data_IF_603532749056
#
_entry.id   IF_603532749056
#
_cell.length_a   1.000
_cell.length_b   1.000
_cell.length_c   1.000
_cell.angle_alpha   90.00
_cell.angle_beta   90.00
_cell.angle_gamma   90.00
#
_symmetry.space_group_name_H-M   'P 1'
#
loop_
_entity.id
_entity.type
_entity.pdbx_description
1 polymer ?
#
# COMPACT_ATOMS: atom_id res chain seq x y z
N UNK A 1 -0.17 9.94 -38.11
CA UNK A 1 -0.27 8.33 -38.13
C UNK A 1 -1.11 8.67 -37.27
N UNK A 2 -2.52 8.14 -37.13
CA UNK A 2 -3.37 8.73 -35.72
C UNK A 2 -2.98 7.60 -34.29
N UNK A 3 -3.01 8.30 -33.45
CA UNK A 3 -3.11 7.85 -32.30
C UNK A 3 -4.43 7.45 -31.50
N UNK A 4 -4.86 6.72 -31.59
CA UNK A 4 -6.29 6.08 -31.62
C UNK A 4 -6.45 6.04 -29.61
N UNK A 5 -7.04 7.26 -29.38
CA UNK A 5 -7.28 7.64 -28.14
C UNK A 5 -8.50 6.09 -27.69
N UNK A 6 -8.13 5.27 -27.00
CA UNK A 6 -8.94 4.21 -26.27
C UNK A 6 -9.60 5.04 -25.51
N UNK A 7 -11.08 4.98 -26.08
CA UNK A 7 -11.96 5.60 -25.35
C UNK A 7 -12.60 4.58 -24.32
N UNK A 8 -12.00 4.55 -22.62
CA UNK A 8 -12.40 4.04 -22.10
C UNK A 8 -13.50 3.87 -21.56
N UNK A 9 -14.42 3.19 -22.36
CA UNK A 9 -15.89 2.70 -21.96
C UNK A 9 -15.79 2.03 -20.67
N UNK A 10 -16.70 2.68 -19.74
CA UNK A 10 -16.88 1.88 -18.30
C UNK A 10 -17.09 0.54 -18.18
N UNK A 11 -16.50 -0.82 -18.53
CA UNK A 11 -16.55 -1.51 -18.02
C UNK A 11 -16.00 -2.17 -17.00
N UNK A 12 -15.76 -2.93 -16.10
CA UNK A 12 -15.92 -3.72 -14.72
C UNK A 12 -14.74 -4.15 -15.30
N UNK A 13 -13.93 -4.70 -16.87
CA UNK A 13 -13.38 -5.81 -16.82
C UNK A 13 -11.84 -5.16 -16.19
N UNK A 14 -11.08 -6.47 -15.70
CA UNK A 14 -9.88 -6.66 -15.05
C UNK A 14 -8.92 -6.80 -16.13
N UNK A 15 -7.77 -5.94 -16.11
CA UNK A 15 -7.23 -6.56 -17.51
C UNK A 15 -5.51 -6.37 -16.89
N UNK A 16 -4.72 -7.46 -17.11
CA UNK A 16 -3.47 -7.54 -16.85
C UNK A 16 -2.43 -6.60 -17.76
N UNK A 17 -1.67 -5.92 -17.45
CA UNK A 17 -0.97 -4.97 -18.38
C UNK A 17 0.29 -5.11 -17.98
N UNK A 18 1.17 -5.19 -19.25
CA UNK A 18 2.77 -5.78 -19.37
C UNK A 18 3.35 -4.73 -19.90
N UNK A 19 4.30 -4.11 -19.60
CA UNK A 19 5.18 -3.35 -20.68
C UNK A 19 5.51 -3.95 -21.71
N UNK A 20 5.48 -3.11 -23.24
CA UNK A 20 6.30 -3.84 -23.83
C UNK A 20 7.45 -4.59 -24.65
N UNK A 21 8.26 -4.11 -23.47
CA UNK A 21 8.95 -5.32 -23.67
C UNK A 21 9.41 -6.29 -22.50
N UNK A 22 8.14 -7.08 -21.89
CA UNK A 22 7.84 -7.86 -21.32
C UNK A 22 8.16 -9.12 -21.40
N UNK A 23 8.66 -9.60 -20.44
CA UNK A 23 9.24 -11.16 -20.76
C UNK A 23 8.41 -11.85 -19.96
N UNK A 24 7.52 -12.86 -19.86
CA UNK A 24 7.26 -13.72 -19.55
C UNK A 24 7.68 -14.43 -18.44
N UNK A 25 7.04 -14.67 -17.50
CA UNK A 25 7.83 -14.82 -15.99
C UNK A 25 6.69 -15.85 -15.45
N UNK A 26 7.59 -16.84 -14.66
CA UNK A 26 6.62 -17.99 -13.60
C UNK A 26 6.52 -17.88 -12.25
N UNK A 27 6.37 -16.14 -11.96
CA UNK A 27 6.09 -15.61 -10.56
C UNK A 27 4.67 -15.66 -10.76
N UNK A 28 4.11 -15.45 -9.42
CA UNK A 28 2.64 -15.58 -9.12
C UNK A 28 2.20 -13.92 -8.94
N UNK A 29 2.52 -13.06 -9.51
CA UNK A 29 1.98 -11.61 -9.68
C UNK A 29 1.64 -11.15 -11.44
N UNK A 30 0.89 -10.40 -11.46
CA UNK A 30 0.72 -9.65 -12.99
C UNK A 30 1.37 -8.01 -12.71
N UNK A 31 2.44 -7.72 -13.87
CA UNK A 31 2.89 -6.17 -14.04
C UNK A 31 2.39 -4.86 -13.13
N UNK A 32 0.95 -5.32 -13.75
CA UNK A 32 -0.14 -4.27 -13.10
C UNK A 32 -1.64 -4.83 -13.40
N UNK A 33 -2.62 -4.68 -12.49
CA UNK A 33 -3.78 -4.70 -13.07
C UNK A 33 -4.82 -3.26 -13.56
N UNK A 34 -4.98 -3.20 -14.89
CA UNK A 34 -6.39 -1.96 -14.56
C UNK A 34 -7.51 -2.77 -14.65
N UNK A 35 -8.49 -1.48 -13.85
CA UNK A 35 -10.05 -1.93 -13.61
C UNK A 35 -10.72 -0.62 -13.77
N UNK A 36 -11.17 -0.16 -14.91
CA UNK A 36 -11.92 1.03 -14.96
C UNK A 36 -10.90 2.02 -15.95
N UNK A 37 -11.09 2.70 -14.81
CA UNK A 37 -9.54 4.17 -14.83
C UNK A 37 -8.53 4.00 -13.62
N UNK A 38 -8.80 2.88 -13.38
CA UNK A 38 -7.48 3.12 -12.32
C UNK A 38 -6.32 2.13 -12.45
N UNK A 39 -5.30 1.76 -12.40
CA UNK A 39 -4.44 1.00 -12.90
C UNK A 39 -3.30 0.58 -11.13
N UNK A 40 -2.89 -0.93 -10.83
CA UNK A 40 -2.23 -1.16 -9.57
C UNK A 40 -1.23 -1.69 -10.20
N UNK A 41 -0.10 -0.68 -10.22
CA UNK A 41 1.35 -1.11 -10.61
C UNK A 41 1.90 -2.44 -9.38
N UNK A 42 2.64 -3.51 -9.46
CA UNK A 42 3.37 -3.91 -8.58
C UNK A 42 4.46 -3.62 -8.45
N UNK A 43 5.19 -3.73 -7.26
CA UNK A 43 6.18 -4.10 -6.79
C UNK A 43 7.23 -3.83 -7.80
N UNK A 44 7.85 -2.97 -7.98
CA UNK A 44 9.12 -3.19 -9.55
C UNK A 44 10.57 -2.64 -9.11
N UNK A 45 11.45 -3.73 -8.87
CA UNK A 45 12.98 -3.59 -8.46
C UNK A 45 13.53 -2.97 -9.61
N UNK A 46 14.94 -2.60 -9.75
CA UNK A 46 16.05 -2.28 -10.27
C UNK A 46 16.30 -2.80 -11.49
N UNK A 47 16.21 -4.39 -11.84
CA UNK A 47 16.36 -5.40 -12.82
C UNK A 47 15.70 -4.44 -14.16
N UNK A 48 16.28 -4.71 -15.33
CA UNK A 48 16.05 -4.39 -16.82
C UNK A 48 15.08 -5.80 -17.02
N UNK A 49 14.74 -5.89 -18.30
CA UNK A 49 13.95 -6.71 -19.02
C UNK A 49 15.05 -8.06 -19.21
N UNK A 50 16.34 -7.78 -19.33
CA UNK A 50 17.48 -8.73 -19.67
C UNK A 50 17.16 -9.55 -18.29
N UNK A 51 16.87 -8.88 -17.24
CA UNK A 51 17.40 -9.22 -15.65
C UNK A 51 19.07 -8.75 -15.34
N UNK A 52 19.44 -7.77 -16.07
CA UNK A 52 20.47 -6.87 -15.28
C UNK A 52 20.09 -5.56 -14.26
N UNK A 53 21.27 -5.51 -13.41
CA UNK A 53 20.84 -4.96 -12.36
C UNK A 53 22.37 -3.67 -12.35
N UNK A 54 22.11 -2.62 -12.39
CA UNK A 54 23.35 -1.46 -12.61
C UNK A 54 23.77 -1.32 -11.01
N UNK A 55 24.78 -1.02 -11.24
CA UNK A 55 25.63 -1.70 -9.65
C UNK A 55 25.91 -0.21 -8.79
N UNK A 56 25.45 1.11 -9.79
CA UNK A 56 25.47 2.40 -8.98
C UNK A 56 23.93 2.47 -8.52
N UNK A 57 24.00 3.06 -7.29
CA UNK A 57 22.24 3.22 -6.58
C UNK A 57 21.96 3.55 -7.30
N UNK A 58 22.18 5.29 -7.71
CA UNK A 58 21.71 6.36 -8.09
C UNK A 58 20.98 5.51 -9.94
N UNK A 59 21.47 4.96 -10.60
CA UNK A 59 21.16 4.02 -11.67
C UNK A 59 20.22 3.04 -11.64
N UNK A 60 19.63 2.24 -9.99
CA UNK A 60 19.39 1.60 -9.43
C UNK A 60 17.95 2.25 -9.57
N UNK A 61 18.12 3.19 -9.08
CA UNK A 61 16.61 4.10 -8.94
C UNK A 61 15.73 4.48 -10.16
N UNK A 62 17.41 5.15 -10.72
CA UNK A 62 16.70 5.36 -12.39
C UNK A 62 15.75 4.00 -12.63
N UNK A 63 16.09 3.15 -13.04
CA UNK A 63 15.92 1.81 -13.57
C UNK A 63 14.65 1.47 -12.85
N UNK A 64 14.64 1.56 -11.69
CA UNK A 64 13.03 1.40 -11.10
C UNK A 64 12.37 2.40 -11.56
N UNK A 65 12.39 3.31 -11.55
CA UNK A 65 11.67 4.33 -11.69
C UNK A 65 11.22 4.22 -13.59
N UNK A 66 11.91 3.76 -14.30
CA UNK A 66 11.80 3.23 -15.81
C UNK A 66 10.91 1.98 -16.13
N UNK A 67 11.06 1.36 -14.98
CA UNK A 67 10.19 0.40 -15.16
C UNK A 67 9.27 0.02 -14.99
N UNK A 68 8.31 1.23 -13.89
CA UNK A 68 7.47 1.56 -12.92
C UNK A 68 6.72 2.56 -14.40
N UNK A 69 7.63 2.97 -15.05
CA UNK A 69 7.47 4.09 -16.26
C UNK A 69 6.73 3.43 -17.21
N UNK A 70 7.12 2.10 -17.70
CA UNK A 70 7.18 1.09 -19.14
C UNK A 70 5.71 0.57 -18.87
N UNK A 71 5.30 -0.10 -17.48
CA UNK A 71 4.21 -0.61 -17.04
C UNK A 71 3.00 0.79 -16.99
N UNK A 72 3.25 2.27 -16.62
CA UNK A 72 2.26 2.90 -16.55
C UNK A 72 1.87 3.26 -18.12
N UNK A 73 2.86 2.96 -19.24
CA UNK A 73 2.66 3.37 -20.70
C UNK A 73 1.92 2.37 -21.02
N UNK A 74 1.87 1.08 -20.58
CA UNK A 74 1.37 -0.22 -21.22
C UNK A 74 -0.16 -0.15 -20.75
N UNK A 75 -0.49 0.28 -19.66
CA UNK A 75 -1.97 1.34 -19.40
C UNK A 75 -1.99 2.46 -20.18
N UNK A 76 -1.31 2.85 -20.59
CA UNK A 76 -2.18 4.66 -21.54
C UNK A 76 -1.88 5.31 -20.19
N UNK A 77 -0.73 5.58 -19.49
CA UNK A 77 -0.84 6.11 -18.26
C UNK A 77 0.75 6.65 -18.59
N UNK A 78 1.36 7.93 -17.84
CA UNK A 78 2.37 8.25 -17.23
C UNK A 78 2.75 8.34 -15.85
N UNK A 79 4.14 9.10 -15.18
CA UNK A 79 3.54 9.67 -14.07
C UNK A 79 3.01 10.44 -13.62
N UNK A 80 2.44 11.45 -14.27
CA UNK A 80 1.20 12.66 -13.96
C UNK A 80 -0.24 12.14 -13.74
N UNK A 81 -0.18 10.69 -14.05
CA UNK A 81 -1.12 9.97 -13.45
C UNK A 81 -1.17 9.31 -12.44
N UNK A 82 0.00 8.97 -11.99
CA UNK A 82 0.31 8.66 -10.17
C UNK A 82 -0.54 8.96 -9.15
N UNK A 83 -1.41 9.03 -8.63
CA UNK A 83 -1.68 9.45 -7.14
C UNK A 83 -1.22 8.93 -6.12
N UNK A 84 -0.91 7.79 -5.61
CA UNK A 84 -0.40 7.40 -4.74
C UNK A 84 0.93 6.29 -4.96
N UNK A 85 2.20 6.28 -4.49
CA UNK A 85 3.29 6.01 -4.69
C UNK A 85 4.31 5.12 -3.44
N UNK A 86 4.59 4.02 -3.07
CA UNK A 86 5.33 3.58 -2.34
C UNK A 86 6.70 3.54 -2.71
N UNK A 87 7.87 4.10 -1.80
CA UNK A 87 9.17 3.24 -2.10
C UNK A 87 9.46 2.98 -0.73
N UNK A 88 10.52 1.76 -0.97
CA UNK A 88 10.87 1.12 0.09
C UNK A 88 12.61 0.72 -0.46
N UNK A 89 13.04 0.94 1.07
CA UNK A 89 14.95 0.67 0.59
C UNK A 89 15.46 -0.05 1.64
N UNK A 90 16.37 -1.00 1.33
CA UNK A 90 16.96 -1.76 2.53
C UNK A 90 18.33 -0.76 3.00
N UNK A 91 18.55 0.03 2.73
CA UNK A 91 19.89 1.15 3.09
C UNK A 91 19.07 2.06 3.46
N UNK A 92 18.99 2.28 4.66
CA UNK A 92 18.64 4.42 4.93
C UNK A 92 19.52 4.96 4.45
N UNK A 93 20.94 4.64 4.21
CA UNK A 93 22.10 5.99 3.71
C UNK A 93 21.69 6.44 2.55
N UNK A 94 20.80 5.30 1.71
CA UNK A 94 20.56 5.63 0.07
C UNK A 94 19.24 6.57 -0.12
N UNK A 95 18.56 6.95 1.20
CA UNK A 95 17.96 7.65 0.96
C UNK A 95 17.67 8.99 0.26
N UNK A 96 18.87 9.89 0.99
CA UNK A 96 19.42 11.40 0.31
C UNK A 96 19.41 10.93 -1.25
N UNK A 97 19.72 10.17 -2.06
CA UNK A 97 20.67 9.73 -3.44
C UNK A 97 18.77 9.00 -3.80
N UNK A 98 18.23 8.41 -3.43
CA UNK A 98 17.15 8.39 -4.06
C UNK A 98 16.23 9.16 -4.27
N UNK A 99 15.72 10.13 -3.41
CA UNK A 99 14.97 11.54 -3.21
C UNK A 99 15.92 12.31 -4.30
N UNK A 100 17.01 12.51 -4.63
CA UNK A 100 17.32 13.01 -5.80
C UNK A 100 17.50 12.67 -7.15
N UNK A 101 16.68 11.46 -7.42
CA UNK A 101 16.90 10.96 -8.68
C UNK A 101 15.19 10.85 -8.94
N UNK A 102 14.96 10.60 -8.13
CA UNK A 102 13.56 10.67 -8.02
C UNK A 102 12.39 11.84 -8.58
N UNK A 103 13.13 12.72 -8.15
CA UNK A 103 12.71 14.57 -8.76
C UNK A 103 13.00 14.44 -9.75
N UNK A 104 13.98 14.09 -10.34
CA UNK A 104 14.56 14.27 -11.93
C UNK A 104 13.57 13.71 -12.37
N UNK A 105 13.11 12.58 -12.31
CA UNK A 105 12.28 11.91 -12.81
C UNK A 105 10.31 11.92 -12.81
N UNK A 106 10.49 12.60 -11.72
CA UNK A 106 8.49 12.45 -11.57
C UNK A 106 8.32 13.74 -12.06
N UNK A 107 8.61 14.90 -11.90
CA UNK A 107 8.35 15.66 -12.79
C UNK A 107 7.22 16.89 -12.03
N UNK A 108 6.54 17.58 -12.46
CA UNK A 108 6.19 18.88 -11.75
C UNK A 108 4.87 18.35 -10.85
N UNK A 109 4.05 17.32 -11.20
CA UNK A 109 2.59 16.70 -10.69
C UNK A 109 3.13 15.33 -9.79
N UNK A 110 3.65 15.09 -8.57
CA UNK A 110 4.01 14.35 -7.91
C UNK A 110 2.86 13.83 -7.42
N UNK A 111 2.99 12.16 -6.89
CA UNK A 111 1.91 11.74 -6.38
C UNK A 111 1.77 11.66 -4.72
N UNK A 112 0.93 11.26 -3.76
CA UNK A 112 0.56 11.50 -2.64
C UNK A 112 2.06 10.14 -2.31
N UNK A 113 3.30 10.35 -1.66
CA UNK A 113 4.27 9.33 -1.33
C UNK A 113 4.41 8.71 -0.04
N UNK A 114 4.72 7.28 0.20
CA UNK A 114 5.87 7.18 1.13
C UNK A 114 6.79 6.44 1.30
N UNK A 115 7.86 6.52 1.90
CA UNK A 115 8.95 6.07 1.80
C UNK A 115 9.31 5.50 3.25
N UNK A 116 9.80 4.20 2.97
CA UNK A 116 9.85 3.61 4.16
C UNK A 116 11.32 2.66 4.20
N UNK A 117 12.07 2.28 5.31
CA UNK A 117 13.08 1.47 5.13
C UNK A 117 12.84 0.45 5.41
N UNK A 118 13.09 -0.87 5.03
CA UNK A 118 12.85 -2.06 5.38
C UNK A 118 13.66 -3.15 5.48
N UNK A 119 13.54 -4.32 6.04
CA UNK A 119 14.52 -5.10 6.39
C UNK A 119 14.88 -5.85 5.26
N UNK A 120 14.27 -6.40 4.25
CA UNK A 120 14.77 -6.90 2.71
C UNK A 120 13.79 -6.77 1.60
N UNK A 121 14.45 -7.08 0.54
CA UNK A 121 13.40 -6.94 -0.33
C UNK A 121 13.72 -7.98 -1.73
N UNK A 122 12.79 -8.50 -2.29
CA UNK A 122 13.00 -9.65 -3.64
C UNK A 122 14.05 -9.81 -4.15
N UNK A 123 14.89 -10.32 -4.85
CA UNK A 123 16.26 -10.52 -5.55
C UNK A 123 17.04 -10.04 -5.19
N UNK A 124 17.22 -9.32 -3.99
CA UNK A 124 18.86 -9.02 -3.69
C UNK A 124 18.41 -7.26 -4.25
N UNK A 125 17.01 -6.53 -4.38
CA UNK A 125 16.88 -4.86 -4.60
C UNK A 125 17.26 -4.20 -3.96
N UNK A 126 18.14 -2.77 -3.79
CA UNK A 126 17.94 -2.18 -3.24
C UNK A 126 17.24 -1.01 -2.92
N UNK A 127 16.43 -0.90 -4.23
CA UNK A 127 14.97 -0.36 -4.37
C UNK A 127 14.03 -1.05 -4.75
N UNK A 128 13.07 -1.07 -4.29
CA UNK A 128 11.40 -1.54 -4.74
C UNK A 128 10.27 -0.19 -4.88
N UNK A 129 9.63 0.02 -6.17
CA UNK A 129 8.56 1.24 -6.07
C UNK A 129 6.91 0.15 -6.70
N UNK A 130 6.30 0.40 -6.19
CA UNK A 130 4.98 0.16 -6.35
C UNK A 130 3.84 1.47 -6.57
N UNK A 131 2.94 1.85 -7.31
CA UNK A 131 1.98 2.79 -7.19
C UNK A 131 0.76 2.51 -7.56
N UNK A 132 -0.55 3.79 -7.59
CA UNK A 132 -1.65 3.60 -8.12
C UNK A 132 -1.74 4.35 -9.08
N UNK A 133 -2.54 4.16 -10.54
CA UNK A 133 -2.48 5.63 -11.46
C UNK A 133 -3.85 5.56 -11.68
N UNK A 134 -4.45 7.02 -11.69
CA UNK A 134 -5.85 6.73 -12.83
C UNK A 134 -5.84 7.77 -13.91
N UNK A 135 -6.32 7.03 -14.86
CA UNK A 135 -6.83 8.39 -16.19
C UNK A 135 -7.44 9.29 -16.15
N UNK A 136 -7.69 9.51 -15.12
CA UNK A 136 -8.57 10.87 -14.57
C UNK A 136 -7.87 11.95 -14.25
N UNK A 137 -8.50 13.07 -13.60
CA UNK A 137 -8.03 14.57 -13.19
C UNK A 137 -7.55 14.22 -12.02
N UNK A 138 -6.56 15.01 -11.51
CA UNK A 138 -6.12 14.64 -9.58
C UNK A 138 -5.77 16.06 -9.44
N UNK A 139 -5.95 16.30 -8.24
CA UNK A 139 -5.34 17.68 -7.15
C UNK A 139 -4.46 17.28 -6.26
N UNK A 140 -3.51 18.12 -5.65
CA UNK A 140 -3.31 17.76 -4.59
C UNK A 140 -3.57 18.94 -3.48
N UNK A 141 -3.83 18.37 -2.38
CA UNK A 141 -4.31 18.89 -1.16
C UNK A 141 -3.19 19.09 -0.51
N UNK A 142 -3.60 20.63 0.19
CA UNK A 142 -2.30 21.10 0.98
C UNK A 142 -3.42 22.04 1.83
N UNK A 143 -2.78 21.52 3.52
CA UNK A 143 -3.69 22.44 4.45
C UNK A 143 -3.16 23.97 4.47
N UNK A 144 -4.62 24.45 5.07
CA UNK A 144 -3.81 25.95 4.99
C UNK A 144 -2.80 26.11 5.80
N UNK A 145 -1.49 27.05 5.58
CA UNK A 145 -0.61 27.54 6.49
C UNK A 145 0.39 26.30 6.22
N UNK A 146 0.05 25.24 5.40
CA UNK A 146 1.43 24.32 5.31
C UNK A 146 2.49 24.88 3.68
N UNK A 147 3.21 25.05 3.94
CA UNK A 147 4.67 25.06 3.38
C UNK A 147 4.36 24.62 2.05
N UNK A 148 4.32 24.80 0.86
CA UNK A 148 4.81 24.04 -0.46
C UNK A 148 5.70 24.29 -1.08
N UNK A 149 6.84 23.73 -1.36
CA UNK A 149 8.02 24.02 -1.67
C UNK A 149 8.52 22.96 -3.10
N UNK A 150 9.30 23.25 -3.70
CA UNK A 150 10.03 22.33 -4.52
C UNK A 150 10.29 21.21 -3.85
N UNK A 151 10.12 19.90 -5.02
CA UNK A 151 10.87 18.81 -4.58
C UNK A 151 10.00 18.41 -2.85
N UNK A 152 8.87 18.32 -2.47
CA UNK A 152 8.14 18.02 -1.38
C UNK A 152 6.81 16.98 -1.54
N UNK A 153 6.55 16.35 -1.72
CA UNK A 153 5.08 15.61 -1.83
C UNK A 153 3.96 16.61 -1.36
N UNK A 154 2.93 16.09 -2.04
CA UNK A 154 1.63 16.69 -1.60
C UNK A 154 1.22 15.97 -0.33
N UNK A 155 0.87 16.51 0.50
CA UNK A 155 0.24 16.00 1.60
C UNK A 155 -1.25 14.81 1.69
N UNK A 156 -1.34 14.95 0.25
CA UNK A 156 -2.53 13.82 -0.28
C UNK A 156 -3.03 14.24 -1.58
N UNK A 157 -3.51 13.45 -2.51
CA UNK A 157 -4.28 13.44 -3.69
C UNK A 157 -5.40 13.34 -3.86
N UNK A 158 -6.48 14.04 -4.37
CA UNK A 158 -7.70 14.08 -4.13
C UNK A 158 -8.10 13.69 -5.75
N UNK A 159 -8.34 12.58 -6.17
CA UNK A 159 -9.04 12.21 -7.05
C UNK A 159 -10.82 12.67 -7.29
N UNK A 160 -11.72 11.85 -8.36
CA UNK A 160 -13.52 12.14 -7.90
C UNK A 160 -14.13 11.49 -6.98
N UNK A 161 -12.80 10.68 -6.49
CA UNK A 161 -14.46 9.76 -5.31
C UNK A 161 -13.48 9.27 -3.86
N UNK A 162 -11.82 9.45 -4.41
CA UNK A 162 -10.84 9.31 -3.39
C UNK A 162 -9.71 9.99 -3.11
N UNK A 163 -9.25 9.86 -2.08
CA UNK A 163 -8.39 10.56 -1.62
C UNK A 163 -6.99 9.81 -0.67
N UNK A 164 -5.81 10.20 -1.27
CA UNK A 164 -4.26 8.93 -1.22
C UNK A 164 -3.83 10.00 -0.33
N UNK A 165 -2.86 9.67 0.74
CA UNK A 165 -2.55 10.14 1.93
C UNK A 165 -0.94 9.49 1.51
N UNK A 166 0.04 10.77 1.35
CA UNK A 166 1.23 10.85 1.75
C UNK A 166 1.48 9.97 3.28
N UNK A 167 2.82 9.32 3.09
CA UNK A 167 3.15 9.30 4.74
C UNK A 167 3.24 10.59 5.40
N UNK A 168 2.32 10.21 6.45
CA UNK A 168 2.49 11.45 7.83
C UNK A 168 2.91 10.95 9.25
N UNK A 169 4.07 11.84 9.31
CA UNK A 169 5.07 11.35 10.80
C UNK A 169 4.37 12.30 11.54
N UNK A 170 5.05 12.59 12.61
CA UNK A 170 4.69 13.28 14.31
C UNK A 170 5.55 14.41 14.00
N UNK A 171 6.93 14.69 13.02
CA UNK A 171 7.24 15.85 13.06
C UNK A 171 6.22 17.44 12.73
N UNK A 172 6.35 18.12 13.91
CA UNK A 172 5.94 20.01 13.05
C UNK A 172 6.43 20.43 12.22
N UNK A 173 5.92 20.79 11.56
CA UNK A 173 6.15 21.40 10.25
C UNK A 173 7.04 22.92 10.40
N UNK A 174 6.93 22.96 11.72
CA UNK A 174 7.40 24.93 11.75
C UNK A 174 8.50 24.46 12.61
N UNK A 175 9.01 23.65 13.70
CA UNK A 175 9.71 23.53 14.72
C UNK A 175 10.88 22.32 13.77
N UNK A 176 10.25 21.15 13.84
CA UNK A 176 11.00 20.11 13.03
C UNK A 176 11.25 19.26 14.26
N UNK A 177 10.36 19.36 14.82
CA UNK A 177 10.74 18.58 16.29
C UNK A 177 9.53 17.59 16.36
N UNK A 178 9.65 16.52 17.24
CA UNK A 178 9.38 15.18 17.01
C UNK A 178 8.13 15.35 19.23
N UNK A 179 7.17 15.42 19.52
CA UNK A 179 6.42 14.93 20.61
C UNK A 179 8.12 13.76 21.18
N UNK A 180 8.21 14.18 22.69
CA UNK A 180 8.70 13.38 23.26
C UNK A 180 8.80 11.71 23.46
N UNK A 181 7.57 11.99 23.80
CA UNK A 181 6.76 10.22 24.10
C UNK A 181 5.92 9.91 22.79
N UNK A 182 6.07 8.68 22.90
CA UNK A 182 5.55 7.47 21.55
C UNK A 182 3.84 8.27 21.37
N UNK A 183 3.18 8.03 22.37
CA UNK A 183 2.06 8.46 22.27
C UNK A 183 1.59 9.88 21.92
N UNK A 184 2.51 10.62 22.03
CA UNK A 184 1.85 11.84 21.19
C UNK A 184 2.36 12.01 20.28
N UNK A 185 3.18 11.29 19.70
CA UNK A 185 3.86 11.49 18.37
C UNK A 185 2.84 10.44 17.21
N UNK A 186 2.30 9.67 17.85
CA UNK A 186 0.95 9.04 17.35
C UNK A 186 -0.16 9.94 16.76
N UNK A 187 -0.60 10.62 18.24
CA UNK A 187 -2.00 11.67 18.02
C UNK A 187 -1.41 12.37 17.00
N UNK A 188 -0.51 13.15 17.49
CA UNK A 188 0.17 14.87 16.46
C UNK A 188 -0.04 14.09 14.76
N UNK A 189 0.85 12.83 14.72
CA UNK A 189 0.93 12.21 13.02
C UNK A 189 -0.96 11.70 12.77
N UNK A 190 -1.76 11.56 13.50
CA UNK A 190 -3.04 11.34 13.38
C UNK A 190 -4.04 12.85 12.96
N UNK A 191 -3.66 13.43 13.79
CA UNK A 191 -4.15 15.24 13.95
C UNK A 191 -3.88 15.39 12.38
N UNK A 192 -2.71 15.26 12.39
CA UNK A 192 -1.96 15.67 10.76
C UNK A 192 -2.65 15.30 9.58
N UNK A 193 -2.86 14.09 9.85
CA UNK A 193 -3.99 13.32 8.89
C UNK A 193 -5.16 14.29 8.65
N UNK A 194 -5.98 13.95 9.99
CA UNK A 194 -6.97 15.19 10.33
C UNK A 194 -6.80 16.30 9.61
N UNK A 195 -6.20 17.32 9.52
CA UNK A 195 -6.07 18.50 9.18
C UNK A 195 -5.99 18.48 7.40
N UNK A 196 -5.51 17.29 6.83
CA UNK A 196 -5.42 17.20 5.62
C UNK A 196 -6.77 16.80 5.00
N UNK A 197 -7.54 15.66 5.83
CA UNK A 197 -8.61 15.06 5.51
C UNK A 197 -9.75 16.72 5.42
N UNK A 198 -9.66 17.16 6.43
CA UNK A 198 -10.20 18.63 7.00
C UNK A 198 -10.33 19.25 5.71
N UNK A 199 -8.95 19.72 4.61
CA UNK A 199 -8.69 20.55 3.75
C UNK A 199 -8.91 19.92 2.37
N UNK A 200 -9.53 18.52 2.27
CA UNK A 200 -10.29 17.99 1.33
C UNK A 200 -12.02 17.83 1.34
N UNK A 201 -12.25 18.58 2.61
CA UNK A 201 -13.85 18.49 3.42
C UNK A 201 -14.58 17.20 3.38
N UNK A 202 -13.16 16.48 4.58
CA UNK A 202 -13.40 15.08 4.68
C UNK A 202 -12.92 14.97 6.47
N UNK A 203 -13.17 13.62 6.92
CA UNK A 203 -13.05 13.67 8.25
C UNK A 203 -12.12 12.08 8.63
N UNK A 204 -11.80 11.73 9.75
CA UNK A 204 -11.21 10.39 9.91
C UNK A 204 -12.32 9.41 9.85
N UNK A 205 -13.78 9.76 9.74
CA UNK A 205 -14.97 8.76 9.49
C UNK A 205 -14.63 8.25 7.94
N UNK A 206 -13.99 9.27 6.98
CA UNK A 206 -14.20 9.23 5.66
C UNK A 206 -13.11 7.53 5.06
N UNK A 207 -11.84 7.62 6.00
CA UNK A 207 -10.74 6.80 6.16
C UNK A 207 -11.69 4.98 5.81
N UNK A 208 -10.89 4.71 4.49
CA UNK A 208 -11.59 3.03 4.03
C UNK A 208 -9.74 2.21 4.56
N UNK A 209 -8.78 2.76 4.27
CA UNK A 209 -7.65 1.95 4.60
C UNK A 209 -6.47 3.14 5.20
N UNK A 210 -6.07 2.17 6.36
CA UNK A 210 -4.67 2.94 6.88
C UNK A 210 -3.63 2.45 7.21
N UNK A 211 -2.24 2.71 6.78
CA UNK A 211 -1.19 1.84 7.21
C UNK A 211 -0.64 2.77 8.06
N UNK A 212 -0.47 2.20 9.42
CA UNK A 212 0.44 2.19 10.49
C UNK A 212 1.94 1.99 9.76
N UNK A 213 2.98 2.83 9.70
CA UNK A 213 4.07 2.61 9.97
C UNK A 213 5.04 2.59 11.11
N UNK A 214 5.81 1.56 12.15
CA UNK A 214 6.46 1.90 13.33
C UNK A 214 7.69 0.90 13.09
N UNK A 215 8.56 1.62 13.37
CA UNK A 215 10.20 0.97 13.72
C UNK A 215 10.52 -0.08 14.97
N UNK A 216 9.40 0.02 16.00
CA UNK A 216 8.95 -0.68 17.36
C UNK A 216 7.77 -1.77 17.53
N UNK A 217 7.49 -2.63 17.50
CA UNK A 217 6.21 -3.25 17.56
C UNK A 217 6.21 -3.31 19.41
N UNK A 218 6.89 -3.18 19.74
CA UNK A 218 6.95 -2.98 21.53
C UNK A 218 5.71 -2.19 21.93
N UNK A 219 5.86 -1.25 21.18
CA UNK A 219 4.85 -0.07 21.54
C UNK A 219 3.34 0.08 20.46
N UNK A 220 3.41 -1.25 20.02
CA UNK A 220 2.28 -1.41 19.43
C UNK A 220 0.78 -1.23 20.03
N UNK A 221 1.04 -1.62 21.52
CA UNK A 221 -0.08 -1.47 22.64
C UNK A 221 -0.74 0.03 22.46
N UNK A 222 0.35 0.71 22.69
CA UNK A 222 0.05 2.25 23.52
C UNK A 222 -0.20 2.53 22.16
N UNK A 223 0.30 2.67 20.70
CA UNK A 223 -0.29 2.78 19.20
C UNK A 223 -1.82 2.60 19.25
N UNK A 224 -2.37 1.26 19.45
CA UNK A 224 -3.68 0.81 19.30
C UNK A 224 -4.35 1.84 20.38
N UNK A 225 -4.05 1.79 21.49
CA UNK A 225 -4.66 2.97 22.70
C UNK A 225 -5.21 4.18 22.06
N UNK A 226 -3.85 4.71 21.32
CA UNK A 226 -4.67 5.82 20.72
C UNK A 226 -5.29 6.17 19.59
N UNK A 227 -4.70 5.52 18.53
CA UNK A 227 -5.73 5.03 17.49
C UNK A 227 -7.03 4.78 17.10
N UNK A 228 -7.52 3.58 18.37
CA UNK A 228 -8.87 3.69 18.53
C UNK A 228 -9.97 5.22 19.18
N UNK A 229 -8.69 5.86 19.72
CA UNK A 229 -9.94 6.85 20.47
C UNK A 229 -9.99 8.00 18.84
N UNK A 230 -9.65 7.99 18.22
CA UNK A 230 -10.30 8.21 16.65
C UNK A 230 -11.59 7.62 15.90
N UNK A 231 -11.67 6.66 16.37
CA UNK A 231 -13.18 5.95 15.37
C UNK A 231 -13.94 5.34 16.27
N UNK A 232 -15.09 4.93 15.48
CA UNK A 232 -16.10 4.07 16.06
C UNK A 232 -15.82 3.00 16.19
N UNK A 233 -16.12 2.08 16.94
CA UNK A 233 -15.84 0.88 17.47
C UNK A 233 -16.42 -0.29 16.34
N UNK A 234 -16.42 -1.10 15.80
CA UNK A 234 -16.60 -1.80 14.79
C UNK A 234 -16.81 -1.52 13.30
N UNK A 235 -16.57 0.27 13.34
CA UNK A 235 -16.88 1.03 11.87
C UNK A 235 -15.21 1.79 11.94
N UNK A 236 -13.84 0.93 12.26
CA UNK A 236 -12.56 1.48 11.63
C UNK A 236 -12.29 1.33 10.49
N UNK A 237 -11.60 1.96 9.97
CA UNK A 237 -10.96 1.31 8.69
C UNK A 237 -10.04 0.26 8.52
N UNK A 238 -9.89 -0.33 7.27
CA UNK A 238 -9.01 -1.39 7.15
C UNK A 238 -7.90 -0.79 7.46
N UNK A 239 -6.67 -1.90 8.35
CA UNK A 239 -5.46 -1.74 8.45
C UNK A 239 -4.66 -2.64 8.15
N UNK A 240 -2.98 -2.15 8.26
CA UNK A 240 -2.42 -3.02 8.12
C UNK A 240 -0.80 -2.32 8.90
N UNK A 241 -0.94 -2.80 10.16
CA UNK A 241 0.17 -1.87 10.65
C UNK A 241 1.10 -2.94 10.41
N UNK A 242 3.00 -2.35 10.18
CA UNK A 242 3.76 -2.99 9.88
C UNK A 242 5.24 -2.21 10.28
N UNK A 243 6.43 -3.00 11.19
CA UNK A 243 7.34 -2.43 11.36
C UNK A 243 8.22 -2.88 10.48
N UNK A 244 8.83 -1.98 10.38
CA UNK A 244 10.08 -1.52 9.61
C UNK A 244 11.04 -0.90 10.01
N UNK A 245 12.44 -0.78 9.74
CA UNK A 245 13.72 -0.37 10.00
C UNK A 245 13.78 0.89 10.44
N UNK A 246 13.72 1.44 8.83
CA UNK A 246 13.70 3.31 8.90
C UNK A 246 12.26 3.85 8.89
N UNK A 247 12.11 4.85 9.49
CA UNK A 247 11.19 5.98 8.95
C UNK A 247 11.57 7.28 8.86
N UNK A 248 10.99 8.38 7.96
CA UNK A 248 11.37 9.43 7.25
C UNK A 248 11.61 10.12 8.77
N UNK A 249 12.22 11.59 8.88
CA UNK A 249 12.29 12.12 9.67
C UNK A 249 13.00 11.95 11.10
N UNK A 250 13.05 10.38 11.35
CA UNK A 250 13.72 10.27 12.36
C UNK A 250 12.28 9.95 13.23
N UNK A 251 11.19 9.88 13.50
CA UNK A 251 9.89 9.75 13.71
C UNK A 251 9.91 8.38 13.86
N UNK A 252 9.30 7.72 14.89
CA UNK A 252 8.67 6.50 15.30
C UNK A 252 7.68 6.20 15.06
N UNK A 253 6.31 7.01 14.45
CA UNK A 253 5.11 6.65 13.52
C UNK A 253 4.98 7.53 12.42
N UNK A 254 4.69 6.90 10.98
CA UNK A 254 4.42 7.22 10.10
C UNK A 254 2.97 6.53 9.63
N UNK A 255 1.73 7.64 9.34
CA UNK A 255 0.21 7.12 8.94
C UNK A 255 0.54 7.19 7.46
N UNK A 256 -0.34 6.16 6.64
CA UNK A 256 -0.46 6.45 4.89
C UNK A 256 -2.12 6.18 5.08
N UNK A 257 -2.97 6.51 3.80
CA UNK A 257 -3.88 5.58 3.68
C UNK A 257 -4.63 6.04 2.87
N UNK A 258 -5.78 5.68 2.16
CA UNK A 258 -6.79 5.71 1.40
C UNK A 258 -8.58 6.48 2.59
N UNK A 259 -9.04 7.45 1.55
CA UNK A 259 -10.14 7.82 1.89
C UNK A 259 -10.88 8.25 0.84
N UNK A 260 -12.24 7.55 1.84
CA UNK A 260 -13.44 7.98 0.33
C UNK A 260 -14.62 9.30 0.59
N UNK A 261 -14.47 10.03 -0.64
CA UNK A 261 -15.43 11.82 -0.63
C UNK A 261 -16.54 10.97 0.28
N UNK A 262 -17.20 10.19 -0.31
CA UNK A 262 -18.31 9.73 -0.18
C UNK A 262 -18.59 8.93 1.03
N UNK A 263 -19.09 9.42 2.42
CA UNK A 263 -19.43 8.38 3.73
C UNK A 263 -20.40 7.04 3.28
N UNK A 264 -21.53 7.63 2.70
CA UNK A 264 -22.39 6.61 2.08
C UNK A 264 -22.42 5.50 1.18
N UNK A 265 -21.11 5.34 0.71
CA UNK A 265 -20.67 4.40 -0.01
C UNK A 265 -19.96 3.44 0.84
N UNK A 266 -19.60 3.77 2.11
CA UNK A 266 -18.71 2.93 2.98
C UNK A 266 -19.12 2.22 4.24
N UNK A 267 -18.87 1.01 3.86
CA UNK A 267 -19.46 0.14 4.51
C UNK A 267 -18.47 -1.32 5.02
N UNK A 268 -18.74 -1.13 6.91
CA UNK A 268 -17.42 -2.23 7.00
C UNK A 268 -17.73 -3.64 6.98
N UNK A 269 -16.87 -4.49 6.31
CA UNK A 269 -16.94 -5.72 6.21
C UNK A 269 -17.42 -6.96 7.07
N UNK A 270 -18.17 -7.80 8.16
CA UNK A 270 -17.79 -8.08 9.41
C UNK A 270 -18.28 -9.87 8.96
N UNK A 271 -17.00 -10.38 8.87
CA UNK A 271 -17.27 -11.81 8.63
C UNK A 271 -17.66 -12.34 9.92
N UNK A 272 -18.54 -13.55 9.61
CA UNK A 272 -19.44 -14.06 11.08
C UNK A 272 -18.14 -14.58 11.94
N UNK A 273 -17.16 -15.28 11.43
CA UNK A 273 -16.32 -15.57 12.26
C UNK A 273 -14.89 -14.56 13.15
N UNK A 274 -14.97 -13.57 12.34
CA UNK A 274 -14.72 -12.83 13.49
C UNK A 274 -14.90 -11.52 14.39
N UNK A 275 -14.43 -11.26 15.12
CA UNK A 275 -15.19 -10.27 16.07
C UNK A 275 -14.78 -8.96 15.85
N UNK A 276 -15.27 -8.14 16.24
CA UNK A 276 -15.12 -6.69 16.06
C UNK A 276 -13.88 -6.42 17.14
N UNK A 277 -13.11 -5.31 16.31
CA UNK A 277 -12.16 -4.86 17.15
C UNK A 277 -12.17 -3.35 17.55
N UNK A 278 -11.60 -2.45 18.20
CA UNK A 278 -11.33 -1.19 18.22
C UNK A 278 -10.52 -0.38 17.28
N UNK A 279 -9.31 -1.36 16.68
CA UNK A 279 -8.44 -1.26 16.03
C UNK A 279 -8.57 -1.10 14.56
N UNK A 280 -9.24 -1.92 14.01
CA UNK A 280 -9.10 -2.59 12.54
C UNK A 280 -11.02 -3.27 12.15
N UNK A 281 -11.70 -2.80 11.01
CA UNK A 281 -12.47 -3.53 10.51
C UNK A 281 -11.56 -4.94 9.72
N UNK A 282 -12.14 -6.18 9.73
CA UNK A 282 -11.72 -6.86 9.20
C UNK A 282 -11.43 -6.36 7.03
N UNK A 283 -12.28 -5.53 6.50
CA UNK A 283 -12.25 -4.66 5.64
C UNK A 283 -13.45 -3.83 5.38
N UNK A 284 -12.98 -2.77 4.55
CA UNK A 284 -14.15 -1.42 4.22
C UNK A 284 -14.28 -1.94 2.70
N UNK A 285 -15.59 -2.08 2.35
CA UNK A 285 -16.20 -2.00 0.66
C UNK A 285 -16.49 -0.68 1.09
N UNK A 286 -16.41 0.33 -0.58
CA UNK A 286 -16.53 1.59 -0.63
C UNK A 286 -16.54 1.71 -1.90
N UNK A 287 -18.16 1.61 -2.37
CA UNK A 287 -18.33 1.53 -3.70
C UNK A 287 -18.07 -0.18 -4.16
N UNK A 288 -17.42 -0.49 -5.02
CA UNK A 288 -17.12 -1.66 -5.40
C UNK A 288 -15.73 -2.05 -5.43
N UNK A 289 -14.83 -0.98 -4.49
CA UNK A 289 -13.68 -1.72 -3.76
C UNK A 289 -13.51 -1.96 -2.55
N UNK A 290 -13.33 -3.25 -2.08
CA UNK A 290 -12.86 -3.97 -1.01
C UNK A 290 -11.31 -3.51 -0.45
N UNK A 291 -11.41 -2.79 0.72
CA UNK A 291 -9.61 -2.36 0.97
C UNK A 291 -10.04 -3.49 2.69
N UNK A 292 -9.12 -4.74 2.29
CA UNK A 292 -8.85 -5.60 3.36
C UNK A 292 -7.84 -5.29 4.10
N UNK A 293 -8.26 -5.41 5.52
CA UNK A 293 -6.65 -5.43 6.46
C UNK A 293 -5.86 -6.49 6.44
N UNK A 294 -4.70 -5.95 6.51
CA UNK A 294 -3.65 -7.42 6.83
C UNK A 294 -4.24 -8.42 8.01
N UNK A 295 -4.14 -9.99 7.35
CA UNK A 295 -4.12 -10.81 8.21
C UNK A 295 -2.82 -11.35 7.83
N UNK A 296 -2.63 -12.26 9.38
CA UNK A 296 -1.63 -13.43 9.34
C UNK A 296 -2.92 -14.62 9.73
N UNK A 297 -1.28 -15.67 9.93
CA UNK A 297 -1.99 -16.93 10.02
C UNK A 297 -2.81 -17.39 11.31
N UNK A 298 -3.50 -16.51 12.16
CA UNK A 298 -4.22 -16.30 13.32
C UNK A 298 -5.71 -17.40 13.00
N UNK A 299 -5.55 -18.03 13.96
CA UNK A 299 -7.37 -18.30 14.16
C UNK A 299 -8.19 -17.98 14.92
N UNK A 300 -9.02 -17.10 14.15
CA UNK A 300 -10.32 -16.36 15.09
C UNK A 300 -10.36 -17.03 16.36
N UNK A 301 -10.59 -16.74 17.84
CA UNK A 301 -10.48 -16.73 18.95
C UNK A 301 -9.70 -17.76 19.34
N UNK A 302 -8.55 -18.44 18.98
CA UNK A 302 -7.28 -18.98 19.15
C UNK A 302 -5.70 -18.45 18.87
N UNK A 303 -6.08 -17.15 17.76
CA UNK A 303 -4.48 -16.77 17.62
C UNK A 303 -3.88 -17.69 16.83
N UNK A 304 -2.41 -17.36 16.59
CA UNK A 304 -1.35 -18.47 15.87
C UNK A 304 -0.97 -19.46 17.02
N UNK A 305 -1.39 -20.02 16.31
CA UNK A 305 -1.36 -21.92 17.06
C UNK A 305 -0.12 -22.80 16.62
N UNK A 306 0.44 -22.45 15.59
CA UNK A 306 1.31 -23.17 14.78
C UNK A 306 2.64 -21.93 14.49
N UNK A 307 4.12 -22.66 14.30
CA UNK A 307 5.58 -22.04 13.50
C UNK A 307 5.35 -22.03 12.08
N UNK A 308 4.33 -22.78 11.65
CA UNK A 308 4.59 -24.03 10.17
C UNK A 308 4.14 -22.53 8.97
N UNK A 309 5.45 -22.17 8.53
CA UNK A 309 5.00 -21.18 7.80
C UNK A 309 3.85 -21.39 6.52
N UNK A 310 3.51 -22.33 6.25
CA UNK A 310 2.51 -22.96 4.97
C UNK A 310 1.45 -22.80 5.63
N UNK A 311 1.19 -23.36 7.46
CA UNK A 311 0.13 -23.75 7.29
C UNK A 311 -0.89 -22.38 7.72
N UNK A 312 0.16 -21.36 8.28
CA UNK A 312 0.06 -19.83 8.80
C UNK A 312 -1.03 -19.18 7.35
N UNK A 313 0.25 -19.04 6.46
CA UNK A 313 -0.22 -18.95 4.78
C UNK A 313 -1.62 -19.40 4.37
N UNK A 314 -1.61 -20.73 4.65
CA UNK A 314 -2.99 -20.69 4.37
C UNK A 314 -4.23 -20.36 5.18
N UNK A 315 -3.79 -20.71 6.39
CA UNK A 315 -5.13 -19.46 7.32
C UNK A 315 -5.30 -18.10 6.78
N UNK A 316 -3.86 -17.52 6.77
CA UNK A 316 -4.20 -16.34 5.95
C UNK A 316 -5.21 -15.89 5.09
N UNK A 317 -4.73 -16.89 4.54
CA UNK A 317 -6.01 -16.59 3.27
C UNK A 317 -7.19 -16.95 3.12
N UNK A 318 -7.31 -18.15 3.93
CA UNK A 318 -8.86 -18.32 4.23
C UNK A 318 -9.37 -17.09 5.02
N UNK A 319 -8.54 -16.50 6.02
CA UNK A 319 -9.22 -15.12 6.46
C UNK A 319 -9.44 -14.09 5.86
N UNK A 320 -8.53 -13.77 4.79
CA UNK A 320 -8.71 -12.85 3.51
C UNK A 320 -10.08 -13.25 3.39
N UNK A 321 -10.25 -14.30 2.40
CA UNK A 321 -11.53 -15.25 1.71
C UNK A 321 -12.57 -14.93 2.06
N UNK A 322 -12.70 -14.93 3.86
CA UNK A 322 -14.03 -14.73 4.64
C UNK A 322 -14.25 -13.39 4.51
N UNK A 323 -13.29 -12.08 4.50
CA UNK A 323 -13.89 -10.76 4.29
C UNK A 323 -13.95 -10.66 2.79
N UNK A 324 -13.17 -11.23 1.28
CA UNK A 324 -14.12 -11.19 0.05
C UNK A 324 -15.42 -12.10 0.44
N UNK A 325 -15.29 -12.86 0.61
CA UNK A 325 -17.23 -13.74 0.73
C UNK A 325 -17.94 -12.75 0.68
N UNK A 326 -17.94 -12.02 2.61
CA UNK A 326 -18.61 -11.33 3.39
C UNK A 326 -19.06 -9.77 2.30
N UNK A 327 -18.31 -9.69 0.96
CA UNK A 327 -18.15 -8.93 0.16
C UNK A 327 -18.69 -9.05 -0.91
N UNK A 328 -19.33 -10.78 -0.91
CA UNK A 328 -19.80 -11.13 -2.10
C UNK A 328 -18.79 -11.41 -3.65
N UNK A 329 -17.42 -11.61 -2.92
CA UNK A 329 -16.41 -11.26 -3.83
C UNK A 329 -15.38 -12.83 -3.75
N UNK A 330 -14.66 -12.96 -4.63
CA UNK A 330 -13.59 -14.16 -4.35
C UNK A 330 -12.32 -13.72 -4.48
N UNK A 331 -11.43 -14.27 -5.04
CA UNK A 331 -9.59 -14.49 -4.90
C UNK A 331 -9.38 -13.36 -6.55
N UNK A 332 -10.64 -14.20 -7.34
CA UNK A 332 -10.49 -13.06 -8.97
C UNK A 332 -10.91 -11.83 -9.08
N UNK A 333 -11.36 -11.36 -7.54
CA UNK A 333 -11.85 -10.02 -7.60
C UNK A 333 -10.23 -9.11 -7.53
N UNK A 334 -9.56 -9.85 -6.65
CA UNK A 334 -8.00 -9.07 -5.76
C UNK A 334 -7.55 -8.44 -7.29
N UNK A 335 -7.26 -7.00 -7.17
CA UNK A 335 -6.62 -6.77 -7.89
C UNK A 335 -5.07 -6.03 -7.62
N UNK A 336 -5.18 -5.67 -5.88
CA UNK A 336 -3.62 -5.36 -5.51
C UNK A 336 -3.25 -6.62 -4.73
N UNK A 337 -2.05 -7.46 -3.99
CA UNK A 337 -1.81 -7.45 -3.09
C UNK A 337 -0.56 -7.19 -2.48
N UNK A 338 -0.53 -6.74 -1.21
CA UNK A 338 0.74 -6.53 0.13
C UNK A 338 1.48 -7.89 0.59
N UNK A 339 2.29 -8.47 0.38
CA UNK A 339 2.93 -9.66 1.22
C UNK A 339 4.33 -9.13 1.81
N UNK A 340 3.74 -8.82 3.49
CA UNK A 340 5.41 -8.90 4.19
C UNK A 340 5.49 -10.41 5.23
N UNK A 341 6.78 -10.52 4.56
CA UNK A 341 7.20 -11.49 4.99
C UNK A 341 8.16 -11.34 6.45
N UNK A 342 8.30 -12.58 7.51
CA UNK A 342 9.33 -12.28 8.51
C UNK A 342 10.61 -12.36 8.07
N UNK A 343 11.08 -13.29 7.19
CA UNK A 343 12.08 -13.87 6.43
C UNK A 343 11.70 -14.11 5.07
N UNK A 344 12.90 -13.36 4.41
CA UNK A 344 12.98 -13.33 2.99
C UNK A 344 13.34 -15.06 2.34
N UNK A 345 14.07 -15.68 3.08
CA UNK A 345 14.02 -17.00 2.93
C UNK A 345 13.06 -17.77 2.65
N UNK A 346 11.63 -17.53 3.11
CA UNK A 346 10.36 -18.04 2.50
C UNK A 346 9.64 -17.49 1.17
N UNK A 347 10.08 -16.69 0.66
CA UNK A 347 9.92 -15.95 -0.55
C UNK A 347 9.37 -17.21 -1.64
N UNK A 348 10.32 -18.24 -1.74
CA UNK A 348 10.12 -19.38 -2.77
C UNK A 348 8.59 -19.71 -1.99
N UNK A 349 9.01 -20.50 -1.04
CA UNK A 349 7.84 -21.03 -0.19
C UNK A 349 6.36 -20.63 -0.33
N UNK A 350 6.30 -18.80 -0.12
CA UNK A 350 4.89 -18.06 -0.68
C UNK A 350 4.78 -18.41 -1.87
N UNK A 351 5.47 -18.30 -2.45
CA UNK A 351 5.23 -18.00 -3.96
C UNK A 351 4.49 -19.23 -4.66
N UNK A 352 5.29 -20.72 -3.80
CA UNK A 352 4.67 -21.41 -4.41
C UNK A 352 3.04 -22.01 -3.75
N UNK A 353 3.01 -21.54 -3.06
CA UNK A 353 1.92 -21.39 -1.83
C UNK A 353 0.72 -20.54 -2.76
N UNK A 354 1.19 -19.43 -2.93
CA UNK A 354 -0.03 -18.20 -2.92
C UNK A 354 -0.20 -18.32 -4.63
N UNK A 355 0.33 -18.86 -5.32
CA UNK A 355 0.07 -19.39 -7.03
C UNK A 355 -1.41 -20.45 -6.78
N UNK A 356 -1.78 -21.09 -5.71
CA UNK A 356 -2.81 -22.19 -5.46
C UNK A 356 -3.78 -21.39 -5.23
N UNK A 357 -3.87 -20.26 -4.98
CA UNK A 357 -5.05 -19.32 -4.59
C UNK A 357 -5.92 -19.14 -5.88
N UNK A 358 -4.82 -18.47 -6.60
CA UNK A 358 -5.68 -17.69 -8.34
C UNK A 358 -5.35 -18.73 -9.02
N UNK A 359 -6.73 -18.55 -10.15
CA UNK A 359 -6.97 -19.28 -11.24
C UNK A 359 -6.62 -19.46 -12.57
N UNK A 360 -7.20 -17.85 -12.92
CA UNK A 360 -7.49 -17.22 -14.16
C UNK A 360 -5.59 -16.30 -14.29
N UNK A 361 -5.60 -15.25 -13.53
CA UNK A 361 -4.92 -14.18 -13.36
C UNK A 361 -4.08 -13.75 -12.13
N UNK A 362 -2.76 -13.23 -12.03
CA UNK A 362 -2.40 -13.25 -10.52
C UNK A 362 -2.72 -11.54 -10.53
N UNK A 363 -3.12 -10.61 -9.20
CA UNK A 363 -3.04 -9.50 -8.94
C UNK A 363 -1.44 -8.72 -9.03
N UNK A 364 -1.78 -7.69 -9.12
CA UNK A 364 -0.78 -6.87 -9.09
C UNK A 364 -0.28 -6.97 -7.25
N UNK A 365 1.36 -7.63 -7.42
CA UNK A 365 2.17 -7.72 -6.19
C UNK A 365 3.04 -7.42 -5.48
N UNK A 366 3.30 -6.55 -4.10
CA UNK A 366 4.61 -6.18 -3.75
C UNK A 366 4.95 -7.15 -2.86
N UNK A 367 6.12 -7.44 -2.63
CA UNK A 367 6.47 -8.67 -1.08
C UNK A 367 7.92 -8.00 -0.90
N UNK A 368 7.74 -7.62 0.72
CA UNK A 368 8.66 -7.16 1.59
C UNK A 368 9.10 -8.16 2.90
N UNK A 369 10.50 -7.66 3.25
CA UNK A 369 10.55 -8.66 4.00
C UNK A 369 10.24 -7.09 5.45
N UNK A 370 9.51 -7.23 6.57
CA UNK A 370 9.44 -6.73 7.51
C UNK A 370 10.18 -6.89 8.83
N UNK A 371 10.64 -5.77 9.56
CA UNK A 371 11.26 -5.65 10.70
C UNK A 371 10.32 -6.52 12.04
N UNK A 372 10.27 -7.93 11.66
CA UNK A 372 9.81 -8.28 13.05
C UNK A 372 10.42 -8.85 14.71
N UNK A 373 9.71 -8.09 15.55
CA UNK A 373 10.15 -8.91 16.57
C UNK A 373 10.24 -10.39 16.89
N UNK A 374 11.41 -10.56 16.73
CA UNK A 374 12.13 -12.06 17.34
C UNK A 374 11.51 -13.05 18.04
N UNK A 375 10.23 -12.51 18.67
CA UNK A 375 9.45 -13.34 19.92
C UNK A 375 8.00 -13.25 18.88
N UNK A 376 8.25 -12.96 18.09
CA UNK A 376 6.34 -12.74 17.22
C UNK A 376 6.33 -14.18 16.60
N UNK A 377 5.15 -14.89 16.43
CA UNK A 377 4.91 -16.02 15.99
C UNK A 377 4.42 -15.89 14.45
N UNK A 378 4.04 -14.66 13.97
CA UNK A 378 3.72 -14.42 12.21
C UNK A 378 4.39 -14.85 11.82
N UNK A 379 4.73 -14.96 10.59
CA UNK A 379 5.72 -15.77 10.07
C UNK A 379 5.57 -14.66 8.14
N UNK A 380 4.06 -14.32 8.31
CA UNK A 380 3.51 -13.32 7.34
C UNK A 380 2.54 -12.53 7.89
N UNK A 381 2.08 -11.78 6.77
CA UNK A 381 0.94 -11.13 6.70
C UNK A 381 0.69 -10.54 5.73
N UNK A 382 -0.41 -10.77 5.13
CA UNK A 382 -1.11 -10.38 3.75
C UNK A 382 -2.06 -9.37 3.60
N UNK A 383 -2.20 -8.47 2.74
CA UNK A 383 -3.18 -7.50 2.16
C UNK A 383 -3.62 -7.68 1.14
N UNK A 384 -5.11 -7.17 0.48
CA UNK A 384 -5.98 -6.72 -0.51
C UNK A 384 -6.55 -5.91 -0.71
N UNK A 385 -6.39 -5.48 -1.77
CA UNK A 385 -7.18 -4.64 -2.54
C UNK A 385 -8.07 -5.34 -3.35
N UNK A 386 -9.61 -5.41 -3.52
CA UNK A 386 -10.54 -6.31 -4.53
C UNK A 386 -11.34 -5.48 -5.10
N UNK A 387 -11.96 -5.08 -5.91
CA UNK A 387 -12.61 -4.77 -7.17
C UNK A 387 -13.98 -5.55 -7.77
N UNK A 388 -14.47 -5.34 -7.23
CA UNK A 388 -16.23 -6.33 -7.92
C UNK A 388 -16.44 -6.45 -9.10
N UNK A 389 -15.69 -7.28 -9.91
CA UNK A 389 -16.25 -7.95 -11.15
C UNK A 389 -17.78 -7.65 -11.64
N UNK A 390 -18.23 -6.82 -12.81
CA UNK A 390 -19.77 -7.24 -13.39
C UNK A 390 -19.85 -8.54 -13.35
N UNK A 391 -20.39 -9.31 -12.49
CA UNK A 391 -21.31 -10.44 -12.28
C UNK A 391 -20.80 -10.89 -13.98
N UNK A 392 -20.77 -12.08 -14.71
CA UNK A 392 -21.10 -13.15 -16.12
C UNK A 392 -22.23 -13.09 -15.92
#
# INVERSE_FOLDING_TARGET
>A
MGISSLALSGSSERKVINPQNFKPHNRPYSSAILVRDTLYVSGQGSRDAEGNQPEEFEAQVKQCLQNVRDILQGGGMDFENTVWMNVYLTDWNNYATMNKAYWKTIGKNPPARTVLGIADLPAENKIEINCIAVAKNKKAIWPAGWAKRPNLDPPAILTDDLLYLSGQGSQDGATGRHPENFRDQVKQALDKVGLILQAAKMSHTNLVWVNPYVDNFKQYEELNQVYASYFEFGNTPGRGTIEVVHLPEQGHIVFSGIAGRDPSKRKAVKPRNMLPSPTASPGILYGDTLYLSAKSGFIPGQGIVTPDFELQLRQTMRNLLDGLEEAEMDFSDVVWSTVYLKEMKDYDKMNNLYRTFFKDSFPARTTLQQSFDKETKTEEQVSFIAVKSAKR
#
